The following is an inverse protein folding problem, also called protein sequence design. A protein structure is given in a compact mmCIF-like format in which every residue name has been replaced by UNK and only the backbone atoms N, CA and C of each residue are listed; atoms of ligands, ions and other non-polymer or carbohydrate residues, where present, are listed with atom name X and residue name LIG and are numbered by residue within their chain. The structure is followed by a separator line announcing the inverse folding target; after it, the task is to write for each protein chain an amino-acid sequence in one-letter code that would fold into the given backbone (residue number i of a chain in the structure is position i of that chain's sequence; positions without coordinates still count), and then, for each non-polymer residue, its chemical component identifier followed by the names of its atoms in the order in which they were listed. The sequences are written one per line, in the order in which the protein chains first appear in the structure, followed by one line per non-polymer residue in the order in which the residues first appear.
data_IF_103759488251
#
_entry.id   IF_103759488251
#
_cell.length_a   1.000
_cell.length_b   1.000
_cell.length_c   1.000
_cell.angle_alpha   90.00
_cell.angle_beta   90.00
_cell.angle_gamma   90.00
#
_symmetry.space_group_name_H-M   'P 1'
#
loop_
_entity.id
_entity.type
_entity.pdbx_description
1 polymer ?
#
# COMPACT_ATOMS: atom_id res chain seq x y z
N UNK A 1 5.27 -16.69 11.67
CA UNK A 1 6.26 -16.20 12.46
C UNK A 1 5.97 -15.56 13.74
N UNK A 2 6.87 -15.04 14.51
CA UNK A 2 6.61 -14.77 16.15
C UNK A 2 5.59 -13.64 16.60
N UNK A 3 5.80 -12.60 15.37
CA UNK A 3 4.93 -11.50 15.17
C UNK A 3 3.63 -11.57 14.52
N UNK A 4 3.65 -12.47 13.83
CA UNK A 4 1.71 -13.15 13.49
C UNK A 4 1.44 -13.52 14.56
N UNK A 5 2.19 -14.48 15.51
CA UNK A 5 1.14 -15.26 16.59
C UNK A 5 1.32 -14.28 17.87
N UNK A 6 2.07 -12.99 17.66
CA UNK A 6 1.56 -12.23 18.67
C UNK A 6 0.38 -10.91 18.53
N UNK A 7 0.46 -10.80 17.05
CA UNK A 7 -0.25 -10.13 16.88
C UNK A 7 -2.33 -10.93 16.38
N UNK A 8 -2.40 -11.84 16.01
CA UNK A 8 -3.25 -13.03 16.62
C UNK A 8 -3.94 -13.11 18.09
N UNK A 9 -3.11 -13.87 19.24
CA UNK A 9 -2.93 -13.87 20.25
C UNK A 9 -2.75 -12.89 21.30
N UNK A 10 -3.12 -11.53 20.65
CA UNK A 10 -2.57 -10.26 21.47
C UNK A 10 -1.88 -10.31 22.65
N UNK A 11 -0.68 -10.44 22.34
CA UNK A 11 0.08 -11.31 23.59
C UNK A 11 1.48 -10.02 23.99
N UNK A 12 1.49 -9.13 23.35
CA UNK A 12 2.54 -8.20 23.86
C UNK A 12 2.94 -7.01 22.44
N UNK A 13 3.31 -5.73 23.38
CA UNK A 13 3.46 -4.83 22.51
C UNK A 13 2.17 -3.80 22.70
N UNK A 14 2.03 -3.66 21.42
CA UNK A 14 0.96 -2.42 20.85
C UNK A 14 -0.76 -3.38 21.02
N UNK A 15 -0.33 -4.59 20.95
CA UNK A 15 -1.14 -5.71 20.29
C UNK A 15 -1.86 -6.62 21.96
N UNK A 16 -2.66 -5.74 22.15
CA UNK A 16 -3.15 -6.04 23.78
C UNK A 16 -4.89 -6.37 23.81
N UNK A 17 -5.53 -6.59 22.71
CA UNK A 17 -6.90 -6.35 22.57
C UNK A 17 -6.99 -6.69 20.98
N UNK A 18 -7.86 -7.15 20.71
CA UNK A 18 -8.70 -7.04 19.23
C UNK A 18 -8.55 -5.89 18.55
N UNK A 19 -9.36 -4.23 19.10
CA UNK A 19 -9.19 -3.46 19.06
C UNK A 19 -8.18 -2.97 19.09
N UNK A 20 -6.82 -2.95 19.52
CA UNK A 20 -5.76 -2.39 19.33
C UNK A 20 -5.21 -3.06 18.26
N UNK A 21 -5.05 -4.11 17.91
CA UNK A 21 -4.84 -4.86 16.51
C UNK A 21 -5.55 -4.23 15.34
N UNK A 22 -7.15 -3.87 15.42
CA UNK A 22 -7.21 -3.32 14.47
C UNK A 22 -7.15 -1.13 14.12
N UNK A 23 -6.88 -0.53 15.82
CA UNK A 23 -6.09 0.48 15.57
C UNK A 23 -4.51 0.53 14.56
N UNK A 24 -3.58 -0.58 15.08
CA UNK A 24 -2.74 -0.88 14.51
C UNK A 24 -2.75 -0.73 13.02
N UNK A 25 -3.60 -1.56 12.35
CA UNK A 25 -3.95 -1.74 11.09
C UNK A 25 -4.13 -0.27 10.67
N UNK A 26 -4.90 0.27 11.41
CA UNK A 26 -5.21 1.70 10.56
C UNK A 26 -4.66 3.00 10.82
N UNK A 27 -3.71 2.93 11.67
CA UNK A 27 -2.74 4.19 12.36
C UNK A 27 -1.04 3.52 11.84
N UNK A 28 -0.70 2.61 12.43
CA UNK A 28 0.57 2.50 11.71
C UNK A 28 0.71 1.66 10.45
N UNK A 29 -0.28 1.08 10.04
CA UNK A 29 -0.31 0.73 8.78
C UNK A 29 -0.93 1.46 7.66
N UNK A 30 -1.91 1.36 7.77
CA UNK A 30 -2.85 2.67 6.55
C UNK A 30 -2.49 3.86 6.16
N UNK A 31 -2.84 4.72 7.88
CA UNK A 31 -2.32 5.98 7.66
C UNK A 31 -0.95 6.61 7.72
N UNK A 32 -0.28 5.36 7.78
CA UNK A 32 1.31 5.59 8.14
C UNK A 32 1.85 5.53 6.61
N UNK A 33 1.62 4.92 5.74
CA UNK A 33 1.35 4.80 4.26
C UNK A 33 1.27 5.75 3.93
N UNK A 34 -0.39 6.05 3.55
CA UNK A 34 -0.42 7.33 2.95
C UNK A 34 -0.10 8.24 3.13
N UNK A 35 0.30 8.94 4.19
CA UNK A 35 0.97 10.29 5.01
C UNK A 35 2.30 9.71 4.30
N UNK A 36 3.36 8.82 4.27
CA UNK A 36 4.21 9.22 3.47
C UNK A 36 4.21 8.99 1.73
N UNK A 37 3.70 7.97 1.72
CA UNK A 37 3.32 8.57 -0.20
C UNK A 37 3.01 9.64 -0.55
N UNK A 38 2.34 10.42 0.22
CA UNK A 38 1.44 11.88 0.03
C UNK A 38 2.82 12.98 0.56
N UNK A 39 3.65 13.14 1.89
CA UNK A 39 4.30 13.81 2.59
C UNK A 39 6.04 13.38 2.45
N UNK A 40 6.05 12.57 2.50
CA UNK A 40 8.03 12.18 2.14
C UNK A 40 8.06 11.60 0.94
N UNK A 41 7.24 10.94 0.07
CA UNK A 41 7.75 10.44 -1.22
C UNK A 41 6.93 11.35 -2.41
N UNK A 42 6.51 12.06 -1.88
CA UNK A 42 5.75 13.22 -3.21
C UNK A 42 6.10 14.64 -2.76
N UNK A 43 5.74 14.83 -1.30
CA UNK A 43 5.76 16.52 -1.60
C UNK A 43 6.95 16.90 -0.85
N UNK A 44 7.76 16.20 -0.39
CA UNK A 44 9.61 16.41 -0.01
C UNK A 44 10.12 16.90 -1.24
N UNK A 45 9.85 15.84 -2.35
CA UNK A 45 10.93 15.76 -3.33
C UNK A 45 10.25 17.52 -4.08
N UNK A 46 9.29 17.46 -3.87
CA UNK A 46 8.34 18.36 -4.89
C UNK A 46 8.75 20.00 -4.28
N UNK A 47 8.31 19.97 -3.19
CA UNK A 47 8.94 21.15 -2.02
C UNK A 47 10.38 21.79 -2.15
N UNK A 48 11.06 20.71 -2.26
CA UNK A 48 12.71 21.15 -2.48
C UNK A 48 12.88 21.42 -4.09
N UNK A 49 12.33 20.97 -4.66
CA UNK A 49 12.64 21.57 -6.12
C UNK A 49 12.05 22.37 -6.28
N UNK A 50 10.70 22.70 -6.30
CA UNK A 50 10.54 23.95 -6.35
C UNK A 50 10.32 25.45 -5.74
N UNK A 51 11.26 25.28 -4.10
CA UNK A 51 11.76 26.42 -3.46
C UNK A 51 12.98 26.70 -4.33
N UNK A 52 14.05 26.06 -5.30
CA UNK A 52 14.64 26.58 -5.96
C UNK A 52 16.10 25.47 -5.66
N UNK A 53 15.81 24.45 -4.70
CA UNK A 53 16.90 23.10 -4.14
C UNK A 53 16.62 21.91 -5.23
N UNK A 54 16.65 22.28 -6.76
CA UNK A 54 16.76 21.51 -7.77
C UNK A 54 16.69 19.95 -7.53
N UNK A 55 18.46 20.09 -7.04
CA UNK A 55 19.08 18.85 -6.65
C UNK A 55 18.95 17.97 -5.90
N UNK A 56 18.52 18.71 -4.62
CA UNK A 56 17.66 17.94 -3.65
C UNK A 56 16.69 17.54 -3.43
N UNK A 57 15.73 18.23 -4.37
CA UNK A 57 14.57 17.40 -5.19
C UNK A 57 14.28 16.25 -5.70
N UNK A 58 15.60 16.30 -6.77
CA UNK A 58 16.03 15.28 -7.44
C UNK A 58 16.50 13.38 -7.10
N UNK A 59 17.42 14.19 -5.46
CA UNK A 59 17.87 12.99 -4.74
C UNK A 59 17.18 12.61 -3.68
N UNK A 60 16.21 13.39 -3.52
CA UNK A 60 14.35 13.05 -2.54
C UNK A 60 13.84 12.11 -2.95
N UNK A 61 13.61 11.70 -4.10
CA UNK A 61 13.12 10.37 -4.74
C UNK A 61 13.46 9.29 -4.56
N UNK A 62 12.55 9.03 -3.91
CA UNK A 62 12.81 7.33 -4.02
C UNK A 62 12.84 6.52 -5.51
N UNK A 63 13.61 5.60 -5.28
CA UNK A 63 13.40 4.73 -6.62
C UNK A 63 14.01 5.60 -7.52
N UNK A 64 14.82 6.18 -7.68
CA UNK A 64 15.61 7.05 -8.42
C UNK A 64 16.23 6.48 -9.44
N UNK A 65 17.09 5.57 -9.53
CA UNK A 65 18.02 4.74 -10.25
C UNK A 65 17.59 3.55 -11.16
N UNK A 66 16.29 3.29 -10.60
CA UNK A 66 15.08 2.15 -11.31
C UNK A 66 14.29 2.84 -12.18
N UNK A 67 13.45 3.95 -11.55
CA UNK A 67 12.56 5.30 -12.39
C UNK A 67 11.32 4.13 -12.17
N UNK A 68 11.45 3.61 -11.52
CA UNK A 68 9.94 3.16 -10.65
C UNK A 68 9.26 3.21 -9.57
N UNK A 69 9.49 4.63 -9.20
CA UNK A 69 8.80 5.60 -8.34
C UNK A 69 6.98 5.50 -8.19
N UNK A 70 6.80 5.62 -9.70
CA UNK A 70 5.57 5.96 -9.94
C UNK A 70 4.79 4.60 -9.49
N UNK A 71 5.41 3.09 -9.78
CA UNK A 71 4.53 1.70 -9.54
C UNK A 71 4.88 1.52 -8.02
N UNK A 72 6.39 1.83 -7.64
CA UNK A 72 6.23 1.68 -6.29
C UNK A 72 5.16 2.23 -5.46
N UNK A 73 5.03 3.40 -5.27
CA UNK A 73 4.04 4.50 -4.98
C UNK A 73 2.70 3.95 -5.31
N UNK A 74 2.01 3.59 -6.26
CA UNK A 74 0.89 2.68 -6.70
C UNK A 74 0.68 1.44 -5.51
N UNK A 75 2.07 0.72 -5.43
CA UNK A 75 1.90 -0.25 -4.55
C UNK A 75 2.00 -0.47 -3.14
N UNK A 76 2.10 0.83 -2.95
CA UNK A 76 1.88 1.47 -1.64
C UNK A 76 0.72 1.54 -1.18
N UNK A 77 -0.27 2.04 -1.87
CA UNK A 77 -1.49 2.14 -1.94
C UNK A 77 -2.26 0.95 -2.09
N UNK A 78 -1.99 0.01 -2.67
CA UNK A 78 -2.38 -1.06 -2.64
C UNK A 78 -2.36 -2.41 -1.68
N UNK A 79 -1.32 -1.99 -0.69
CA UNK A 79 -0.68 -2.09 0.72
C UNK A 79 -2.22 -1.50 1.88
N UNK A 80 -2.65 -0.72 1.53
CA UNK A 80 -3.55 0.12 2.11
C UNK A 80 -5.25 -0.79 1.69
N UNK A 81 -5.15 -0.95 0.21
CA UNK A 81 -6.41 -1.58 0.00
C UNK A 81 -6.60 -3.08 0.39
N UNK A 82 -5.41 -3.66 0.01
CA UNK A 82 -5.59 -5.02 0.85
C UNK A 82 -5.71 -5.25 1.90
N UNK A 83 -4.83 -4.26 2.83
CA UNK A 83 -5.14 -4.25 5.21
C UNK A 83 -6.38 -3.76 4.74
N UNK A 84 -7.45 -3.02 4.26
CA UNK A 84 -8.69 -2.56 4.16
C UNK A 84 -9.48 -3.83 3.71
N UNK A 85 -9.37 -4.42 2.41
CA UNK A 85 -10.28 -5.50 1.75
C UNK A 85 -9.94 -6.83 2.55
N UNK A 86 -8.92 -6.81 3.81
CA UNK A 86 -8.81 -8.35 4.47
C UNK A 86 -8.02 -9.20 3.07
N UNK A 87 -7.08 -8.84 1.76
CA UNK A 87 -7.18 -9.95 1.13
C UNK A 87 -6.20 -8.61 0.22
N UNK A 88 -5.36 -9.93 -0.27
CA UNK A 88 -4.72 -9.89 -1.92
C UNK A 88 -5.22 -10.32 -2.89
N UNK A 89 -5.64 -9.25 -4.00
CA UNK A 89 -5.80 -9.72 -5.26
C UNK A 89 -4.70 -9.76 -6.47
N UNK A 90 -4.72 -11.69 -6.70
CA UNK A 90 -3.43 -12.19 -7.52
C UNK A 90 -3.43 -10.93 -8.64
N UNK A 91 -5.01 -10.73 -9.17
CA UNK A 91 -4.78 -9.62 -10.67
C UNK A 91 -4.37 -8.21 -9.89
N UNK A 92 -4.04 -7.45 -9.26
CA UNK A 92 -3.49 -6.32 -8.87
C UNK A 92 -2.31 -6.19 -9.48
N UNK A 93 -1.12 -6.71 -10.14
CA UNK A 93 -0.07 -6.70 -10.74
C UNK A 93 -0.88 -6.26 -12.21
N UNK A 94 -1.79 -7.44 -12.76
CA UNK A 94 -1.72 -6.90 -14.13
C UNK A 94 -2.59 -6.05 -14.36
N UNK A 95 -3.61 -5.50 -13.12
CA UNK A 95 -4.16 -4.15 -13.08
C UNK A 95 -3.40 -2.41 -13.16
N UNK A 96 -2.16 -2.78 -11.92
CA UNK A 96 -1.14 -1.83 -12.35
C UNK A 96 -0.30 -1.40 -13.30
N UNK A 97 -0.20 -2.24 -13.75
CA UNK A 97 0.81 -2.29 -15.51
C UNK A 97 -0.20 -1.97 -16.45
N UNK A 98 -1.61 -2.48 -16.10
CA UNK A 98 -2.80 -2.01 -16.97
C UNK A 98 -3.39 -0.41 -17.20
N UNK A 99 -2.66 0.63 -16.75
CA UNK A 99 -3.30 2.06 -16.74
C UNK A 99 -4.01 1.95 -15.87
N UNK A 100 -4.34 2.55 -14.20
CA UNK A 100 -5.68 2.36 -13.96
C UNK A 100 -6.72 3.35 -14.35
N UNK A 101 -6.27 4.37 -15.49
CA UNK A 101 -6.58 5.24 -16.47
C UNK A 101 -8.08 5.22 -17.25
N UNK A 102 -7.97 3.63 -17.28
CA UNK A 102 -8.99 2.72 -17.98
C UNK A 102 -10.16 2.52 -17.53
N UNK A 103 -10.15 2.97 -16.21
CA UNK A 103 -11.34 2.60 -14.90
C UNK A 103 -11.57 4.02 -14.56
N UNK A 104 -12.85 4.31 -14.35
CA UNK A 104 -13.79 5.64 -13.56
C UNK A 104 -13.94 5.61 -12.20
N UNK A 105 -14.42 4.55 -11.70
CA UNK A 105 -14.56 4.38 -10.29
C UNK A 105 -13.79 3.27 -9.30
N UNK A 106 -13.54 3.06 -8.35
CA UNK A 106 -13.06 1.77 -7.77
C UNK A 106 -14.13 0.79 -8.28
N UNK A 107 -15.61 1.16 -8.23
CA UNK A 107 -16.61 -0.35 -8.97
C UNK A 107 -16.19 -0.67 -10.60
N UNK A 108 -15.29 -0.11 -10.93
CA UNK A 108 -14.76 -0.74 -12.00
C UNK A 108 -13.95 -1.65 -12.69
N UNK A 109 -12.92 -1.63 -11.17
CA UNK A 109 -11.77 -1.62 -10.65
C UNK A 109 -12.12 -3.05 -10.22
N UNK A 110 -12.72 -3.11 -8.72
CA UNK A 110 -12.28 -4.33 -7.68
C UNK A 110 -14.04 -4.71 -7.93
N UNK A 111 -14.01 -5.88 -7.73
CA UNK A 111 -15.49 -7.08 -7.42
C UNK A 111 -15.82 -6.87 -5.83
N UNK A 112 -16.68 -7.45 -5.96
CA UNK A 112 -17.38 -8.30 -4.79
C UNK A 112 -16.58 -8.80 -3.90
N UNK A 113 -15.90 -9.78 -4.81
CA UNK A 113 -14.85 -11.06 -4.33
C UNK A 113 -13.94 -10.70 -4.17
N UNK A 114 -12.99 -9.48 -4.13
CA UNK A 114 -11.90 -8.84 -3.54
C UNK A 114 -12.19 -8.70 -2.01
N UNK A 115 -13.38 -8.50 -2.07
CA UNK A 115 -13.52 -8.12 -0.30
C UNK A 115 -13.59 -9.32 0.64
N UNK A 116 -12.89 -9.52 1.71
CA UNK A 116 -13.12 -10.57 2.30
C UNK A 116 -14.25 -10.64 3.32
N UNK A 117 -14.74 -11.51 4.39
CA UNK A 117 -15.62 -11.14 4.85
C UNK A 117 -15.59 -10.84 6.46
N UNK A 118 -14.35 -11.14 6.67
CA UNK A 118 -13.52 -10.57 7.81
C UNK A 118 -12.95 -9.31 7.72
N UNK A 119 -13.31 -8.29 7.07
CA UNK A 119 -12.38 -6.88 6.55
C UNK A 119 -13.23 -6.30 7.42
N UNK A 120 -12.05 -4.68 7.35
CA UNK A 120 -12.28 -3.61 7.69
C UNK A 120 -13.40 -2.80 6.91
N UNK A 121 -13.27 -3.08 5.64
CA UNK A 121 -14.45 -2.68 4.83
C UNK A 121 -15.97 -3.23 5.12
N UNK A 122 -16.02 -4.74 5.48
CA UNK A 122 -17.50 -5.20 5.82
C UNK A 122 -17.99 -5.09 7.03
N UNK A 123 -17.06 -4.72 8.49
CA UNK A 123 -17.05 -4.47 9.38
C UNK A 123 -17.75 -2.65 9.39
N UNK A 124 -16.99 -2.19 8.69
CA UNK A 124 -17.45 -0.38 8.04
C UNK A 124 -19.26 -0.38 7.93
N UNK A 125 -18.69 -0.98 6.42
CA UNK A 125 -20.07 -0.75 5.62
C UNK A 125 -21.48 -1.54 6.33
N UNK A 126 -21.31 -2.36 7.48
CA UNK A 126 -22.55 -3.10 8.17
C UNK A 126 -23.17 -1.98 8.80
N UNK A 127 -22.42 -0.85 9.24
CA UNK A 127 -22.97 0.59 10.37
C UNK A 127 -22.81 1.68 9.33
N UNK A 128 -21.72 1.96 8.43
CA UNK A 128 -21.78 2.95 7.83
C UNK A 128 -21.59 2.73 6.39
N UNK A 129 -22.18 2.35 5.97
CA UNK A 129 -22.11 2.27 4.62
C UNK A 129 -21.40 3.47 3.34
N UNK A 130 -21.80 4.39 3.95
CA UNK A 130 -21.18 5.80 2.88
C UNK A 130 -19.59 5.90 3.28
N UNK A 131 -19.58 6.00 4.73
CA UNK A 131 -17.95 5.82 4.80
C UNK A 131 -16.79 4.75 4.43
N UNK A 132 -17.96 3.70 4.00
CA UNK A 132 -17.30 2.37 3.74
C UNK A 132 -16.61 2.82 1.99
N UNK A 133 -17.56 3.33 1.41
CA UNK A 133 -17.68 4.08 -0.19
C UNK A 133 -16.62 5.05 -0.07
N UNK A 134 -16.69 6.13 0.89
CA UNK A 134 -15.31 7.30 0.61
C UNK A 134 -13.97 6.70 0.68
N UNK A 135 -13.86 5.61 2.15
CA UNK A 135 -12.78 5.13 2.10
C UNK A 135 -12.26 3.98 0.32
N UNK A 136 -12.76 3.29 0.22
CA UNK A 136 -12.56 2.62 -1.05
C UNK A 136 -12.62 3.48 -2.49
N UNK A 137 -13.33 4.84 -2.36
CA UNK A 137 -12.86 5.54 -3.46
C UNK A 137 -12.16 6.79 -3.13
N UNK A 138 -11.53 6.76 -2.33
CA UNK A 138 -10.13 7.68 -1.83
C UNK A 138 -8.77 6.64 -1.90
N UNK A 139 -8.89 5.12 -2.01
CA UNK A 139 -7.88 4.36 -2.24
C UNK A 139 -7.59 4.70 -3.95
N UNK A 140 -9.09 4.04 -4.05
CA UNK A 140 -8.65 3.81 -5.85
C UNK A 140 -7.99 5.07 -6.36
N UNK A 141 -9.38 6.47 -6.41
CA UNK A 141 -8.36 8.04 -6.47
C UNK A 141 -7.19 8.51 -6.05
N UNK A 142 -6.37 7.71 -5.10
CA UNK A 142 -4.80 7.87 -4.60
C UNK A 142 -3.89 7.24 -5.89
N UNK A 143 -4.49 5.92 -6.03
CA UNK A 143 -3.69 5.08 -6.72
C UNK A 143 -3.86 5.42 -7.96
N UNK A 144 -4.95 6.20 -8.32
CA UNK A 144 -5.21 6.57 -9.67
C UNK A 144 -4.18 7.76 -10.50
N UNK A 145 -4.54 8.71 -9.28
CA UNK A 145 -3.87 10.11 -9.42
C UNK A 145 -1.86 9.73 -9.16
N UNK A 146 -1.33 9.20 -8.73
CA UNK A 146 -0.01 8.28 -8.94
C UNK A 146 -0.03 7.76 -10.06
N UNK A 147 -0.79 7.07 -10.52
CA UNK A 147 -0.48 6.71 -11.84
C UNK A 147 -0.70 7.17 -12.98
N UNK A 148 -1.30 8.90 -12.83
CA UNK A 148 -1.64 9.65 -13.78
C UNK A 148 -0.06 10.75 -13.80
N UNK A 149 1.00 10.52 -12.80
CA UNK A 149 2.10 10.98 -12.81
C UNK A 149 3.10 10.91 -14.23
N UNK A 150 3.66 11.63 -14.83
CA UNK A 150 4.40 10.98 -15.97
C UNK A 150 5.56 10.78 -15.71
N UNK A 151 5.91 9.70 -16.37
CA UNK A 151 7.29 8.65 -16.17
C UNK A 151 8.11 9.13 -16.96
N UNK A 152 9.39 9.34 -16.24
CA UNK A 152 10.07 8.61 -14.51
C UNK A 152 9.50 10.44 -14.10
N UNK A 153 8.86 9.81 -12.46
CA UNK A 153 8.38 10.74 -11.28
C UNK A 153 9.58 12.14 -11.59
N UNK A 154 11.02 11.39 -11.33
CA UNK A 154 11.88 12.47 -10.82
C UNK A 154 12.18 13.44 -11.74
N UNK A 155 11.51 13.53 -13.36
CA UNK A 155 11.97 14.28 -14.53
C UNK A 155 10.62 14.88 -14.47
N UNK A 156 9.25 15.13 -13.49
CA UNK A 156 7.91 15.26 -13.22
C UNK A 156 8.11 15.73 -11.90
N UNK A 157 8.55 16.21 -11.25
CA UNK A 157 8.24 16.29 -9.47
C UNK A 157 7.54 17.89 -9.75
N UNK A 158 7.39 18.24 -10.33
CA UNK A 158 6.79 19.73 -10.52
C UNK A 158 5.84 19.22 -11.17
N UNK A 159 4.98 18.54 -12.04
CA UNK A 159 3.63 18.13 -12.68
C UNK A 159 2.53 18.51 -11.60
N UNK A 160 1.48 18.99 -12.82
CA UNK A 160 0.36 19.30 -11.80
C UNK A 160 -0.05 18.02 -11.48
N UNK A 161 -0.35 16.68 -11.87
CA UNK A 161 -0.14 15.34 -11.42
C UNK A 161 0.18 15.01 -10.55
N UNK A 162 1.81 15.44 -10.42
CA UNK A 162 2.66 15.52 -8.77
C UNK A 162 1.52 15.81 -7.29
N UNK A 163 1.37 17.05 -7.73
CA UNK A 163 0.44 17.94 -6.92
C UNK A 163 -0.74 17.26 -6.67
N UNK A 164 -1.56 16.51 -7.94
CA UNK A 164 -2.95 16.02 -7.75
C UNK A 164 -2.62 14.37 -6.55
N UNK A 165 -1.49 13.91 -6.90
CA UNK A 165 -1.28 12.81 -5.94
C UNK A 165 -0.85 12.90 -5.29
N UNK A 166 -0.34 13.95 -4.55
CA UNK A 166 0.07 14.06 -3.17
C UNK A 166 -0.90 14.54 -2.77
N UNK A 167 -2.04 15.51 -2.94
CA UNK A 167 -3.33 16.39 -2.62
C UNK A 167 -4.21 14.79 -2.26
N UNK A 168 -4.73 14.00 -2.87
CA UNK A 168 -5.34 12.88 -2.25
C UNK A 168 -4.73 11.92 -1.85
N UNK A 169 -3.51 11.78 -1.70
CA UNK A 169 -2.84 10.77 -0.65
C UNK A 169 -2.88 11.09 0.42
N UNK A 170 -2.82 12.66 0.85
CA UNK A 170 -2.93 13.52 2.12
C UNK A 170 -4.56 13.25 2.44
N UNK A 171 -5.20 13.78 1.33
CA UNK A 171 -6.65 13.50 1.91
C UNK A 171 -7.42 11.83 2.46
N UNK A 172 -6.67 11.29 1.86
CA UNK A 172 -6.57 9.52 2.13
C UNK A 172 -6.46 9.51 3.56
N UNK A 173 -4.76 10.09 3.98
CA UNK A 173 -4.18 10.37 4.93
C UNK A 173 -5.11 11.27 6.21
N UNK A 174 -5.65 11.60 5.78
CA UNK A 174 -6.64 12.71 6.63
C UNK A 174 -8.07 11.66 7.32
N UNK A 175 -8.54 10.92 5.92
CA UNK A 175 -9.57 10.26 6.22
C UNK A 175 -9.56 8.95 7.76
N UNK A 176 -8.06 8.37 7.02
CA UNK A 176 -8.06 7.44 8.30
C UNK A 176 -7.57 7.93 9.68
N UNK A 177 -6.87 8.67 9.40
CA UNK A 177 -6.33 9.26 10.92
C UNK A 177 -8.07 10.05 12.06
N UNK A 178 -8.25 10.96 11.29
CA UNK A 178 -9.40 11.91 11.65
C UNK A 178 -11.12 11.71 11.94
N UNK A 179 -11.11 10.59 11.10
CA UNK A 179 -12.56 10.04 10.59
C UNK A 179 -12.39 8.71 11.18
N UNK A 180 -12.05 7.41 10.29
CA UNK A 180 -11.85 6.47 10.34
C UNK A 180 -11.61 5.44 11.56
N UNK A 181 -10.32 5.63 12.18
CA UNK A 181 -9.73 5.76 13.51
C UNK A 181 -10.91 5.90 14.27
N UNK A 182 -11.44 7.14 15.06
CA UNK A 182 -12.36 7.80 15.93
C UNK A 182 -13.50 6.68 15.68
N UNK A 183 -13.97 6.49 14.41
CA UNK A 183 -15.17 6.17 13.82
C UNK A 183 -15.24 4.45 14.40
N UNK A 184 -14.22 4.02 14.55
CA UNK A 184 -13.92 2.33 14.53
C UNK A 184 -14.26 2.09 16.62
N UNK A 185 -13.10 3.04 16.88
CA UNK A 185 -12.85 2.91 18.75
C UNK A 185 -14.48 3.05 19.36
N UNK A 186 -15.31 4.25 18.33
CA UNK A 186 -16.40 4.16 19.15
C UNK A 186 -17.49 3.78 19.02
N UNK A 187 -17.83 3.05 17.66
CA UNK A 187 -18.37 2.16 17.08
C UNK A 187 -18.65 0.65 17.53
N UNK A 188 -17.48 0.11 17.26
CA UNK A 188 -16.70 -0.94 17.76
C UNK A 188 -15.80 -1.17 18.97
N UNK A 189 -15.59 -0.21 19.89
CA UNK A 189 -14.71 -0.29 21.00
C UNK A 189 -15.70 -1.26 22.21
N UNK A 190 -16.67 -1.49 22.30
CA UNK A 190 -17.45 -2.78 23.46
C UNK A 190 -16.88 -3.96 22.98
N UNK A 191 -17.01 -4.91 24.24
CA UNK A 191 -16.25 -6.40 23.72
C UNK A 191 -17.16 -7.12 23.66
N UNK A 192 -18.27 -6.66 22.77
CA UNK A 192 -19.65 -7.49 22.25
C UNK A 192 -18.85 -7.46 20.57
N UNK A 193 -18.19 -6.88 20.48
CA UNK A 193 -17.69 -6.83 18.90
C UNK A 193 -16.04 -7.51 19.10
N UNK A 194 -15.22 -7.82 19.85
CA UNK A 194 -14.50 -8.34 19.66
C UNK A 194 -13.89 -9.81 18.84
N UNK A 195 -14.95 -10.85 18.84
CA UNK A 195 -15.07 -11.77 18.25
C UNK A 195 -14.65 -11.47 16.90
N UNK A 196 -15.88 -10.35 16.14
CA UNK A 196 -15.20 -9.78 14.65
C UNK A 196 -14.30 -9.24 14.38
N UNK A 197 -13.24 -8.51 15.45
CA UNK A 197 -12.43 -7.50 15.05
C UNK A 197 -11.13 -8.56 15.59
N UNK A 198 -11.48 -9.70 16.23
CA UNK A 198 -10.64 -11.58 16.42
C UNK A 198 -10.34 -11.50 14.57
N UNK A 199 -11.37 -11.99 14.50
CA UNK A 199 -11.78 -12.70 12.85
C UNK A 199 -11.32 -11.80 11.87
N UNK A 200 -10.80 -10.57 12.33
CA UNK A 200 -10.54 -9.23 10.74
C UNK A 200 -9.08 -9.40 11.45
N UNK A 201 -8.21 -9.30 12.53
CA UNK A 201 -7.02 -9.68 12.88
C UNK A 201 -6.34 -10.83 12.35
N UNK A 202 -6.85 -11.93 12.24
CA UNK A 202 -6.42 -13.24 11.90
C UNK A 202 -6.49 -13.22 9.99
N UNK A 203 -7.42 -12.46 9.62
CA UNK A 203 -8.23 -12.53 7.99
C UNK A 203 -6.75 -11.71 7.55
N UNK A 204 -6.53 -10.52 8.12
CA UNK A 204 -5.32 -9.94 7.76
C UNK A 204 -3.96 -10.48 7.64
N UNK A 205 -3.84 -11.39 8.79
CA UNK A 205 -2.55 -11.90 9.28
C UNK A 205 -2.54 -12.92 8.16
N UNK A 206 -3.46 -14.04 7.74
CA UNK A 206 -3.42 -14.95 7.08
C UNK A 206 -3.51 -14.55 5.55
N UNK A 207 -4.07 -14.07 5.06
CA UNK A 207 -4.59 -13.92 3.67
C UNK A 207 -3.91 -12.52 3.21
N UNK A 208 -3.45 -11.86 3.78
CA UNK A 208 -2.65 -10.47 3.68
C UNK A 208 -1.07 -10.59 4.32
N UNK A 209 -0.61 -10.51 5.20
CA UNK A 209 0.52 -10.13 5.57
C UNK A 209 1.48 -11.72 5.34
N UNK A 210 0.90 -12.52 5.68
CA UNK A 210 1.96 -14.10 5.22
C UNK A 210 1.88 -13.91 3.83
N UNK A 211 0.61 -13.72 3.34
CA UNK A 211 0.92 -14.25 1.38
C UNK A 211 2.10 -13.39 0.85
N UNK A 212 2.05 -11.81 1.21
CA UNK A 212 2.68 -11.34 0.95
C UNK A 212 4.17 -11.30 1.20
N UNK A 213 4.92 -11.49 2.45
CA UNK A 213 5.98 -12.17 2.92
C UNK A 213 6.27 -13.38 2.19
N UNK A 214 5.67 -14.25 2.16
CA UNK A 214 5.91 -15.32 1.06
C UNK A 214 6.40 -15.43 0.10
N UNK A 215 5.78 -14.19 -0.75
CA UNK A 215 5.44 -13.73 -2.17
C UNK A 215 7.25 -13.07 -2.37
N UNK A 216 7.42 -12.42 -1.71
CA UNK A 216 8.71 -11.08 -1.53
C UNK A 216 9.58 -12.45 -1.02
N UNK A 217 9.39 -13.26 -0.28
CA UNK A 217 10.95 -14.34 -0.21
C UNK A 217 10.98 -14.87 -1.32
N UNK A 218 10.36 -15.34 -1.71
CA UNK A 218 10.11 -16.37 -3.19
C UNK A 218 10.67 -15.26 -4.15
N UNK A 219 10.41 -14.20 -5.02
CA UNK A 219 10.52 -13.42 -5.72
C UNK A 219 12.11 -12.97 -5.22
N UNK A 220 12.43 -12.37 -4.40
CA UNK A 220 14.00 -12.21 -3.61
C UNK A 220 15.00 -13.63 -3.63
N UNK A 221 14.79 -14.61 -3.62
CA UNK A 221 15.38 -15.53 -3.82
C UNK A 221 15.34 -15.94 -5.42
N UNK A 222 14.69 -15.70 -6.75
CA UNK A 222 14.54 -15.49 -8.04
C UNK A 222 15.85 -14.45 -8.00
N UNK A 223 15.81 -13.81 -7.34
CA UNK A 223 16.62 -12.43 -7.54
C UNK A 223 17.70 -12.54 -7.50
N UNK A 224 18.02 -13.14 -6.66
CA UNK A 224 19.86 -14.11 -5.62
C UNK A 224 19.99 -14.52 -6.66
N UNK A 225 19.05 -15.55 -7.50
CA UNK A 225 19.93 -16.54 -8.01
C UNK A 225 20.19 -15.79 -9.33
N UNK A 226 19.52 -14.98 -10.07
CA UNK A 226 20.10 -14.29 -11.40
C UNK A 226 21.39 -13.33 -10.96
N UNK A 227 20.88 -12.81 -9.86
CA UNK A 227 22.43 -11.82 -10.03
C UNK A 227 23.12 -12.80 -9.27
N UNK A 228 23.55 -14.27 -8.75
CA UNK A 228 24.70 -15.42 -9.17
C UNK A 228 24.89 -15.70 -9.94
N UNK A 229 23.92 -16.05 -11.36
CA UNK A 229 23.89 -16.04 -12.84
C UNK A 229 24.59 -15.22 -13.24
N UNK A 230 24.49 -13.80 -13.22
CA UNK A 230 25.46 -12.60 -13.92
C UNK A 230 26.49 -12.78 -13.51
N UNK A 231 26.87 -13.12 -12.51
CA UNK A 231 28.52 -12.50 -11.54
C UNK A 231 29.33 -13.87 -12.32
N UNK A 232 28.50 -14.99 -12.58
CA UNK A 232 29.27 -16.42 -13.33
C UNK A 232 29.67 -16.44 -14.57
N UNK A 233 28.68 -15.49 -15.32
CA UNK A 233 28.40 -15.60 -16.77
C UNK A 233 27.88 -13.95 -16.83
N UNK A 234 28.62 -13.07 -16.79
CA UNK A 234 28.79 -11.60 -17.33
C UNK A 234 28.00 -11.48 -18.89
N UNK A 235 26.91 -11.22 -18.86
CA UNK A 235 26.15 -11.12 -20.33
C UNK A 235 24.93 -9.92 -20.32
N UNK A 236 24.67 -8.67 -21.26
CA UNK A 236 23.24 -8.38 -21.42
C UNK A 236 21.83 -8.94 -20.82
N UNK A 237 21.91 -9.87 -21.48
CA UNK A 237 21.00 -11.23 -21.21
C UNK A 237 20.50 -11.56 -19.25
N UNK A 238 21.63 -11.85 -19.00
CA UNK A 238 21.56 -12.28 -17.35
C UNK A 238 21.65 -10.49 -16.90
N UNK A 239 22.13 -9.47 -16.75
CA UNK A 239 21.77 -8.62 -16.51
C UNK A 239 20.31 -8.21 -16.50
N UNK A 240 19.65 -8.21 -17.47
CA UNK A 240 18.58 -7.61 -18.00
C UNK A 240 17.63 -8.26 -17.10
N UNK A 241 17.84 -9.63 -17.14
CA UNK A 241 17.28 -10.82 -16.18
C UNK A 241 17.46 -10.08 -14.95
N UNK A 242 18.31 -9.95 -14.07
CA UNK A 242 18.47 -10.31 -13.07
C UNK A 242 18.01 -7.94 -12.51
N UNK A 243 17.96 -7.54 -13.77
CA UNK A 243 16.91 -6.18 -13.21
C UNK A 243 15.75 -5.93 -13.60
N UNK A 244 15.05 -7.25 -14.05
CA UNK A 244 13.46 -7.74 -14.72
C UNK A 244 13.20 -7.80 -12.94
N UNK A 245 13.94 -8.62 -12.53
CA UNK A 245 13.65 -9.65 -11.22
C UNK A 245 13.76 -8.82 -9.89
N UNK A 246 14.38 -7.72 -10.22
CA UNK A 246 14.61 -6.85 -9.22
C UNK A 246 13.27 -5.55 -9.03
N UNK A 247 13.04 -5.92 -10.21
CA UNK A 247 11.04 -4.80 -10.23
C UNK A 247 10.22 -5.44 -9.60
N UNK A 248 10.69 -7.16 -10.05
CA UNK A 248 9.53 -8.10 -9.95
C UNK A 248 9.24 -7.97 -8.24
N UNK A 249 10.56 -8.47 -7.75
CA UNK A 249 11.09 -8.55 -6.41
C UNK A 249 10.73 -6.92 -5.56
N UNK A 250 10.50 -6.15 -6.09
CA UNK A 250 10.29 -4.39 -5.36
C UNK A 250 8.31 -4.20 -5.46
N UNK A 251 7.67 -4.48 -5.61
CA UNK A 251 6.39 -5.17 -5.40
C UNK A 251 5.60 -5.57 -4.52
N UNK A 252 6.11 -6.89 -3.83
CA UNK A 252 5.48 -7.58 -2.72
C UNK A 252 6.36 -6.45 -1.88
N UNK A 253 7.42 -6.05 -1.84
CA UNK A 253 7.81 -5.16 -0.83
C UNK A 253 7.20 -3.85 -0.63
N UNK A 254 6.72 -3.24 -1.71
CA UNK A 254 5.93 -1.79 -1.15
C UNK A 254 4.55 -2.18 -0.96
N UNK A 255 4.09 -3.37 -1.15
CA UNK A 255 2.64 -4.53 -0.81
C UNK A 255 2.74 -4.66 0.37
N UNK A 256 3.82 -4.89 1.18
CA UNK A 256 4.21 -5.09 2.62
C UNK A 256 4.19 -4.04 3.55
N UNK A 257 4.21 -2.54 3.03
CA UNK A 257 4.24 -1.74 4.20
C UNK A 257 3.31 -0.88 4.81
N UNK A 258 1.77 -1.39 4.54
CA UNK A 258 0.29 -1.33 5.46
C UNK A 258 0.24 -2.41 6.09
#
# INVERSE_FOLDING_TARGET
GPYATIFKDQTAGAYQSPLSCIEEMIESGMWNIANEVGDAKIKDPYTKYTSGDKEGGLYAVESWYSWHSRDDYTNNIFSIRNTYYGRIDDNDVSKVDGNLSAFNSYKDFDDEGDIAEHSLSKLIASTNPDLDEEIKTLIFASAKAIQAIPQPFRNNIDSEESVAAMNTCMELANLLLNEVKPYVNQTFGDPEYDDDLDAIAEQFVDAVVLPTYKDLQEKNKLLLDAVNQFRQNPSNDNFEKACNLWITAREPWEKSEA
#
